data_IF_062542058847
#
_entry.id   IF_062542058847
#
_cell.length_a   1.000
_cell.length_b   1.000
_cell.length_c   1.000
_cell.angle_alpha   90.00
_cell.angle_beta   90.00
_cell.angle_gamma   90.00
#
_symmetry.space_group_name_H-M   'P 1'
#
loop_
_entity.id
_entity.type
_entity.pdbx_description
1 polymer ?
#
# COMPACT_ATOMS: atom_id res chain seq x y z
N UNK A 1 16.05 3.59 16.98
CA UNK A 1 17.25 2.34 16.83
C UNK A 1 18.52 3.00 16.04
N UNK A 2 18.79 4.22 16.78
CA UNK A 2 19.81 4.92 15.68
C UNK A 2 20.71 4.75 14.64
N UNK A 3 19.64 4.29 13.92
CA UNK A 3 20.33 4.00 12.08
C UNK A 3 20.04 5.06 11.39
N UNK A 4 20.57 5.71 10.37
CA UNK A 4 20.00 6.21 9.49
C UNK A 4 19.40 5.04 8.20
N UNK A 5 18.12 5.00 7.98
CA UNK A 5 17.59 4.58 7.08
C UNK A 5 17.68 5.19 5.68
N UNK A 6 18.26 4.31 4.73
CA UNK A 6 18.37 4.29 3.42
C UNK A 6 18.23 2.97 2.39
N UNK A 7 17.67 3.26 1.99
CA UNK A 7 17.78 1.18 1.11
C UNK A 7 18.83 1.22 0.22
N UNK A 8 19.62 1.94 -0.07
CA UNK A 8 20.98 1.75 -0.33
C UNK A 8 22.20 1.03 0.34
N UNK A 9 21.73 1.80 1.83
CA UNK A 9 22.73 1.32 2.70
C UNK A 9 22.41 0.30 3.95
N UNK A 10 21.12 -0.45 3.79
CA UNK A 10 20.17 -1.42 4.75
C UNK A 10 19.16 -0.87 4.88
N UNK A 11 18.63 -1.85 6.21
CA UNK A 11 16.68 -1.51 6.61
C UNK A 11 17.37 -1.16 8.15
N UNK A 12 15.97 -0.73 8.84
CA UNK A 12 15.96 -0.35 10.42
C UNK A 12 16.90 -2.41 10.94
N UNK A 13 17.55 -1.68 11.80
CA UNK A 13 17.68 -3.29 12.82
C UNK A 13 15.89 -3.51 13.87
N UNK A 14 15.86 -4.82 13.62
CA UNK A 14 14.46 -4.85 14.39
C UNK A 14 15.04 -4.57 15.51
N UNK A 15 13.67 -4.46 16.47
CA UNK A 15 13.70 -4.60 18.07
C UNK A 15 14.01 -5.82 18.78
N UNK A 16 14.94 -5.50 19.99
CA UNK A 16 15.48 -6.71 20.91
C UNK A 16 14.18 -7.66 20.99
N UNK A 17 13.12 -7.10 21.30
CA UNK A 17 11.85 -8.01 21.98
C UNK A 17 11.61 -8.81 20.56
N UNK A 18 11.65 -8.30 19.08
CA UNK A 18 11.21 -9.17 17.88
C UNK A 18 12.26 -10.18 17.76
N UNK A 19 13.36 -9.94 17.92
CA UNK A 19 14.71 -10.78 18.05
C UNK A 19 14.43 -12.02 18.82
N UNK A 20 14.05 -11.88 20.08
CA UNK A 20 13.50 -12.67 21.00
C UNK A 20 12.43 -13.57 20.67
N UNK A 21 11.24 -12.80 20.43
CA UNK A 21 10.46 -13.48 19.73
C UNK A 21 10.20 -14.52 18.50
N UNK A 22 11.09 -14.45 17.57
CA UNK A 22 11.71 -14.61 16.39
C UNK A 22 12.27 -15.77 16.78
N UNK A 23 13.73 -15.85 17.14
CA UNK A 23 14.26 -16.57 18.21
C UNK A 23 13.62 -17.93 18.86
N UNK A 24 12.08 -17.65 19.44
CA UNK A 24 11.46 -18.44 20.45
C UNK A 24 10.55 -19.34 19.44
N UNK A 25 10.41 -18.91 18.58
CA UNK A 25 9.27 -19.17 17.29
C UNK A 25 10.48 -20.07 16.68
N UNK A 26 11.58 -19.75 16.29
CA UNK A 26 12.40 -20.98 15.60
C UNK A 26 12.47 -21.76 15.88
N UNK A 27 12.55 -22.19 17.05
CA UNK A 27 13.03 -22.95 18.53
C UNK A 27 11.96 -23.93 18.83
N UNK A 28 10.47 -23.70 18.64
CA UNK A 28 9.32 -24.30 19.23
C UNK A 28 8.62 -24.79 18.34
N UNK A 29 7.52 -25.62 17.81
CA UNK A 29 6.39 -25.29 17.43
C UNK A 29 5.54 -24.30 16.74
N UNK A 30 4.53 -24.04 16.43
CA UNK A 30 3.75 -23.13 16.16
C UNK A 30 2.80 -22.71 15.39
N UNK A 31 1.42 -22.16 15.86
CA UNK A 31 0.32 -22.45 15.25
C UNK A 31 0.12 -21.54 13.78
N UNK A 32 1.11 -21.79 13.42
CA UNK A 32 0.77 -20.36 12.37
C UNK A 32 -0.32 -20.50 10.92
N UNK A 33 -0.73 -21.88 11.32
CA UNK A 33 -1.43 -22.09 9.93
C UNK A 33 -2.80 -23.51 10.30
N UNK A 34 -2.45 -23.04 11.98
CA UNK A 34 -3.54 -23.98 12.69
C UNK A 34 -4.72 -23.26 13.27
N UNK A 35 -5.64 -23.03 13.36
CA UNK A 35 -6.57 -22.73 14.09
C UNK A 35 -7.06 -23.21 15.26
N UNK A 36 -6.58 -22.54 16.69
CA UNK A 36 -6.74 -23.78 17.77
C UNK A 36 -8.08 -23.42 18.45
N UNK A 37 -9.37 -22.44 17.83
CA UNK A 37 -10.54 -22.24 17.88
C UNK A 37 -11.41 -23.17 16.60
N UNK A 38 -11.27 -23.49 15.51
CA UNK A 38 -11.76 -24.14 14.97
C UNK A 38 -11.42 -25.40 14.64
N UNK A 39 -10.29 -25.39 15.24
CA UNK A 39 -9.15 -26.60 15.04
C UNK A 39 -9.18 -27.43 13.94
N UNK A 40 -9.06 -26.28 12.87
CA UNK A 40 -8.83 -26.69 11.26
C UNK A 40 -7.65 -25.30 10.61
N UNK A 41 -7.54 -25.52 9.49
CA UNK A 41 -6.48 -24.96 8.89
C UNK A 41 -7.21 -23.42 8.81
N UNK A 42 -6.08 -22.93 9.45
CA UNK A 42 -6.14 -21.46 9.90
C UNK A 42 -5.38 -20.50 8.37
N UNK A 43 -5.68 -19.12 8.66
CA UNK A 43 -4.82 -17.91 7.72
C UNK A 43 -3.19 -17.74 8.06
N UNK A 44 -2.06 -17.76 7.85
CA UNK A 44 -1.09 -17.43 8.17
C UNK A 44 -0.64 -16.12 8.88
N UNK A 45 -1.74 -14.73 8.30
CA UNK A 45 -1.63 -13.73 8.65
C UNK A 45 -2.78 -12.92 9.35
N UNK A 46 -3.53 -14.09 9.75
CA UNK A 46 -4.73 -13.81 10.86
C UNK A 46 -4.11 -12.91 11.99
N UNK A 47 -3.26 -13.32 12.68
CA UNK A 47 -2.79 -12.87 14.14
C UNK A 47 -2.04 -11.67 13.92
N UNK A 48 -1.92 -10.99 12.63
CA UNK A 48 -1.35 -9.72 12.24
C UNK A 48 -1.99 -9.05 11.47
N UNK A 49 -2.99 -9.63 10.99
CA UNK A 49 -4.16 -8.54 10.02
C UNK A 49 -4.99 -8.59 11.43
N UNK A 50 -5.56 -8.82 12.22
CA UNK A 50 -5.96 -8.53 13.41
C UNK A 50 -5.30 -7.37 14.21
N UNK A 51 -4.04 -6.84 14.40
CA UNK A 51 -3.45 -6.12 14.90
C UNK A 51 -3.16 -4.88 13.92
N UNK A 52 -3.04 -5.23 12.56
CA UNK A 52 -2.61 -4.15 12.24
C UNK A 52 -3.86 -3.40 11.58
N UNK A 53 -5.30 -4.07 11.65
CA UNK A 53 -7.03 -3.32 11.73
C UNK A 53 -7.11 -2.68 13.00
N UNK A 54 -6.15 -3.04 14.07
CA UNK A 54 -6.36 -2.59 15.11
C UNK A 54 -5.69 -1.06 15.34
N UNK A 55 -4.27 -1.03 14.30
CA UNK A 55 -3.24 0.25 14.31
C UNK A 55 -4.44 1.19 13.32
N UNK A 56 -4.46 0.43 12.41
CA UNK A 56 -4.81 1.29 10.97
C UNK A 56 -6.29 2.01 10.86
N UNK A 57 -7.69 1.49 11.86
CA UNK A 57 -8.68 1.11 11.63
C UNK A 57 -8.96 0.43 10.31
N UNK A 58 -8.80 -0.36 9.75
CA UNK A 58 -8.87 -1.22 8.15
C UNK A 58 -10.00 -2.14 8.81
N UNK A 59 -10.87 -2.71 7.79
CA UNK A 59 -11.49 -3.44 8.22
C UNK A 59 -10.70 -5.48 8.07
N UNK A 60 -9.91 -5.16 7.40
CA UNK A 60 -8.91 -6.17 7.15
C UNK A 60 -7.39 -5.67 6.13
N UNK A 61 -6.87 -7.05 6.59
CA UNK A 61 -5.07 -6.43 5.93
C UNK A 61 -4.85 -8.18 5.36
N UNK A 62 -3.89 -8.05 4.12
CA UNK A 62 -3.32 -9.22 3.98
C UNK A 62 -1.64 -8.78 3.68
N UNK A 63 -0.80 -9.87 3.64
CA UNK A 63 0.53 -9.82 3.57
C UNK A 63 1.12 -10.23 2.85
N UNK A 64 1.75 -10.04 2.13
CA UNK A 64 2.60 -10.38 0.93
C UNK A 64 4.58 -10.48 1.25
N UNK A 65 5.47 -11.06 0.80
CA UNK A 65 6.88 -10.54 0.25
C UNK A 65 7.48 -9.43 0.47
N UNK A 66 6.85 -8.62 -0.13
CA UNK A 66 7.17 -6.63 -0.66
C UNK A 66 6.56 -6.18 -0.68
N UNK A 67 6.46 -5.26 -0.88
CA UNK A 67 5.69 -3.70 -1.57
C UNK A 67 5.35 -3.98 -2.72
N UNK A 68 6.36 -3.95 -3.55
CA UNK A 68 6.36 -4.52 -4.86
C UNK A 68 5.25 -5.77 -5.11
N UNK A 69 5.18 -6.90 -4.53
CA UNK A 69 4.27 -8.09 -4.68
C UNK A 69 2.70 -7.50 -4.14
N UNK A 70 3.05 -6.22 -3.20
CA UNK A 70 1.32 -5.90 -2.83
C UNK A 70 0.85 -5.29 -3.86
N UNK A 71 1.39 -4.29 -4.13
CA UNK A 71 1.15 -3.41 -5.40
C UNK A 71 0.56 -4.33 -6.79
N UNK A 72 1.32 -5.21 -6.84
CA UNK A 72 1.27 -6.18 -8.24
C UNK A 72 0.12 -6.91 -8.21
N UNK A 73 0.19 -7.89 -6.64
CA UNK A 73 -1.16 -8.43 -5.92
C UNK A 73 -2.72 -7.83 -6.63
N UNK A 74 -2.47 -6.26 -5.29
CA UNK A 74 -3.74 -5.18 -5.08
C UNK A 74 -3.97 -4.93 -6.51
N UNK A 75 -3.68 -4.71 -7.78
CA UNK A 75 -4.03 -4.12 -9.11
C UNK A 75 -4.34 -5.41 -10.06
N UNK A 76 -3.66 -6.60 -9.54
CA UNK A 76 -4.15 -7.54 -11.04
C UNK A 76 -5.73 -8.39 -10.26
N UNK A 77 -5.62 -8.50 -8.54
CA UNK A 77 -7.04 -9.25 -7.98
C UNK A 77 -8.20 -8.09 -8.18
N UNK A 78 -7.74 -6.54 -8.74
CA UNK A 78 -9.09 -5.54 -8.26
C UNK A 78 -9.33 -5.41 -9.79
N UNK A 79 -8.01 -5.06 -10.57
CA UNK A 79 -8.29 -4.93 -11.93
C UNK A 79 -7.76 -5.40 -13.57
N UNK A 80 -7.55 -6.68 -13.02
CA UNK A 80 -7.08 -7.04 -14.24
C UNK A 80 -8.26 -7.04 -15.17
N UNK A 81 -7.49 -6.85 -16.74
CA UNK A 81 -8.43 -6.56 -18.05
C UNK A 81 -9.14 -5.15 -17.83
N UNK A 82 -9.43 -4.70 -17.07
CA UNK A 82 -9.91 -3.47 -17.43
C UNK A 82 -8.44 -1.92 -16.82
N UNK A 83 -8.81 -1.16 -16.84
CA UNK A 83 -8.06 0.61 -17.03
C UNK A 83 -7.85 0.55 -15.14
N UNK A 84 -6.59 1.17 -14.88
CA UNK A 84 -6.34 2.17 -13.48
C UNK A 84 -6.06 2.96 -14.19
N UNK A 85 -6.12 4.70 -13.39
CA UNK A 85 -6.60 5.75 -13.49
C UNK A 85 -5.37 6.09 -12.58
N UNK A 86 -4.55 7.12 -13.27
CA UNK A 86 -2.90 7.11 -12.30
C UNK A 86 -2.74 8.54 -12.63
N UNK A 87 -1.73 9.25 -11.63
CA UNK A 87 -1.93 10.79 -12.27
C UNK A 87 -0.16 10.39 -12.65
N UNK A 88 -0.09 11.23 -14.15
CA UNK A 88 1.27 11.17 -14.58
C UNK A 88 3.14 11.55 -13.61
N UNK A 89 2.57 12.79 -12.93
CA UNK A 89 3.42 13.06 -11.84
C UNK A 89 3.67 12.20 -11.12
N UNK A 90 2.81 10.77 -10.57
CA UNK A 90 2.88 9.81 -9.95
C UNK A 90 3.67 8.60 -10.26
N UNK A 91 4.21 8.50 -11.21
CA UNK A 91 4.64 7.19 -12.21
C UNK A 91 5.88 6.94 -11.82
N UNK A 92 6.35 6.24 -10.73
CA UNK A 92 7.59 6.16 -10.39
C UNK A 92 8.47 4.99 -10.57
N UNK A 93 9.46 5.77 -10.85
CA UNK A 93 10.61 4.30 -10.63
C UNK A 93 11.16 4.65 -9.32
N UNK A 94 11.74 3.38 -8.51
CA UNK A 94 12.22 3.20 -7.33
C UNK A 94 13.16 1.67 -6.89
N UNK A 95 13.85 1.47 -6.55
CA UNK A 95 14.31 0.63 -5.95
C UNK A 95 14.55 -0.95 -7.04
N UNK A 96 15.51 -0.52 -7.82
CA UNK A 96 16.32 -1.19 -8.60
C UNK A 96 15.40 -1.90 -9.76
N UNK A 97 14.65 -0.83 -10.57
CA UNK A 97 13.43 -1.11 -11.69
C UNK A 97 12.11 -1.35 -11.60
N UNK A 98 11.47 -1.22 -10.24
CA UNK A 98 9.98 -1.03 -10.23
C UNK A 98 9.43 0.05 -10.58
N UNK A 99 8.74 -0.07 -11.65
CA UNK A 99 8.33 1.15 -12.18
C UNK A 99 6.46 0.64 -12.51
N UNK A 100 5.68 1.60 -11.87
CA UNK A 100 3.67 1.36 -11.48
C UNK A 100 3.48 1.03 -13.37
N UNK A 101 4.00 1.56 -14.68
CA UNK A 101 3.58 1.20 -15.96
C UNK A 101 3.87 -0.44 -16.43
N UNK A 102 5.12 -0.44 -15.78
CA UNK A 102 5.59 -1.90 -16.04
C UNK A 102 5.06 -3.16 -14.59
N UNK A 103 4.46 -2.61 -13.91
CA UNK A 103 3.41 -3.32 -12.54
C UNK A 103 2.01 -3.59 -13.48
N UNK A 104 1.33 -2.35 -13.97
CA UNK A 104 -0.01 -2.43 -14.78
C UNK A 104 0.24 -3.18 -15.90
N UNK A 105 1.28 -3.34 -16.05
CA UNK A 105 1.40 -4.03 -17.61
C UNK A 105 1.28 -5.78 -17.26
N UNK A 106 2.15 -6.37 -15.96
CA UNK A 106 2.39 -7.35 -15.40
C UNK A 106 1.21 -7.77 -14.66
N UNK A 107 0.65 -6.80 -14.14
CA UNK A 107 -0.98 -7.18 -13.78
C UNK A 107 -2.06 -7.44 -14.69
N UNK A 108 -1.80 -7.33 -16.03
CA UNK A 108 -2.62 -7.38 -16.93
C UNK A 108 -4.22 -6.10 -17.07
N UNK A 109 -3.07 -5.12 -16.30
CA UNK A 109 -4.17 -3.70 -16.35
C UNK A 109 -3.52 -2.74 -17.62
N UNK A 110 -4.89 -2.08 -17.96
CA UNK A 110 -4.08 -0.80 -19.09
C UNK A 110 -4.05 0.29 -17.78
N UNK A 111 -2.97 0.73 -18.30
CA UNK A 111 -2.62 2.24 -17.67
C UNK A 111 -3.20 3.81 -18.36
N UNK A 112 -3.94 4.33 -17.23
CA UNK A 112 -4.65 5.20 -18.02
C UNK A 112 -3.96 6.74 -17.15
N UNK A 113 -2.87 7.28 -17.72
CA UNK A 113 -2.36 8.37 -17.06
C UNK A 113 -3.25 9.65 -17.23
N UNK A 114 -3.78 10.31 -16.23
CA UNK A 114 -4.00 11.69 -16.44
C UNK A 114 -3.45 13.00 -15.84
N UNK A 115 -3.18 13.98 -16.78
CA UNK A 115 -3.09 15.28 -16.20
C UNK A 115 -1.39 15.16 -16.77
N UNK A 116 -0.78 15.80 -16.09
CA UNK A 116 0.76 16.48 -16.90
C UNK A 116 2.30 15.92 -15.74
N UNK A 117 3.50 15.93 -15.97
CA UNK A 117 4.48 15.79 -15.16
C UNK A 117 4.12 16.22 -13.95
N UNK A 118 3.81 17.68 -13.95
CA UNK A 118 3.82 18.61 -12.76
C UNK A 118 2.30 18.83 -12.13
N UNK A 119 1.37 18.89 -12.86
CA UNK A 119 0.11 19.25 -12.63
C UNK A 119 -1.04 18.47 -13.02
N UNK A 120 -1.66 18.04 -11.96
CA UNK A 120 -2.59 17.07 -12.06
C UNK A 120 -4.08 16.91 -11.37
N UNK A 121 -5.53 17.68 -12.10
CA UNK A 121 -6.53 18.44 -11.46
C UNK A 121 -7.82 17.08 -11.53
N UNK A 122 -8.50 17.57 -10.31
CA UNK A 122 -10.28 16.25 -10.27
C UNK A 122 -10.74 16.27 -11.77
N UNK A 123 -10.40 17.56 -12.53
CA UNK A 123 -11.13 17.54 -14.07
C UNK A 123 -10.73 16.28 -14.83
N UNK A 124 -9.45 16.48 -14.66
CA UNK A 124 -8.31 14.77 -15.65
C UNK A 124 -8.69 13.74 -15.10
N UNK A 125 -9.07 13.38 -14.17
CA UNK A 125 -9.97 12.37 -13.63
C UNK A 125 -11.32 11.61 -14.15
N UNK A 126 -11.94 12.98 -13.80
CA UNK A 126 -13.34 13.15 -14.39
C UNK A 126 -13.19 12.64 -15.61
N UNK A 127 -12.78 13.22 -16.77
CA UNK A 127 -12.54 13.25 -18.19
C UNK A 127 -11.83 11.56 -18.71
N UNK A 128 -11.42 10.76 -17.82
CA UNK A 128 -10.82 9.84 -18.06
C UNK A 128 -11.53 8.20 -17.58
N UNK A 129 -12.34 9.28 -16.59
CA UNK A 129 -13.04 7.37 -15.94
C UNK A 129 -14.33 7.24 -16.90
N UNK A 130 -14.56 5.99 -17.22
CA UNK A 130 -15.32 5.70 -18.03
C UNK A 130 -15.31 3.75 -17.90
N UNK A 131 -16.41 3.11 -18.40
CA UNK A 131 -16.80 1.98 -18.36
C UNK A 131 -16.05 0.62 -18.14
N UNK A 132 -14.63 1.38 -18.52
CA UNK A 132 -13.78 0.11 -18.07
C UNK A 132 -12.77 0.47 -16.98
N UNK A 133 -12.75 1.41 -16.25
CA UNK A 133 -11.97 1.79 -15.41
C UNK A 133 -12.49 1.20 -13.99
N UNK A 134 -11.41 0.48 -13.25
CA UNK A 134 -11.47 -0.20 -12.38
C UNK A 134 -11.28 0.39 -11.07
N UNK A 135 -10.08 1.50 -10.97
CA UNK A 135 -9.70 1.76 -10.18
C UNK A 135 -8.94 3.06 -10.00
N UNK A 136 -9.32 4.07 -9.33
CA UNK A 136 -8.44 5.77 -9.23
C UNK A 136 -6.98 4.97 -8.21
N UNK A 137 -6.18 5.13 -8.91
CA UNK A 137 -4.87 4.91 -8.16
C UNK A 137 -4.16 6.35 -7.87
N UNK A 138 -3.49 6.16 -6.42
CA UNK A 138 -2.86 7.52 -6.14
C UNK A 138 -1.24 6.47 -5.83
N UNK A 139 0.06 6.87 -6.10
CA UNK A 139 0.98 6.48 -5.58
C UNK A 139 1.99 8.04 -5.22
N UNK A 140 2.27 7.46 -3.90
CA UNK A 140 3.02 8.18 -2.98
C UNK A 140 4.64 8.49 -3.59
N UNK A 141 5.27 9.46 -3.90
CA UNK A 141 6.55 9.85 -4.63
C UNK A 141 7.34 10.23 -3.52
N UNK A 142 7.78 9.32 -2.52
CA UNK A 142 8.87 8.94 -1.61
C UNK A 142 9.87 8.99 -2.08
N UNK A 143 10.53 9.09 -3.11
CA UNK A 143 11.73 9.31 -3.56
C UNK A 143 12.27 10.40 -4.25
N UNK A 144 11.42 11.43 -4.69
CA UNK A 144 11.47 12.42 -5.28
C UNK A 144 10.69 13.48 -4.89
N UNK A 145 10.52 14.81 -5.32
CA UNK A 145 9.62 15.78 -5.23
C UNK A 145 9.56 17.01 -6.44
N UNK A 146 8.51 17.31 -7.13
CA UNK A 146 8.03 17.85 -8.03
C UNK A 146 7.98 19.47 -7.59
N UNK A 147 8.82 20.42 -7.93
CA UNK A 147 8.76 21.65 -7.12
C UNK A 147 8.72 22.72 -8.29
N UNK A 148 8.07 23.98 -8.15
CA UNK A 148 7.43 25.23 -9.14
C UNK A 148 6.47 25.29 -9.41
N UNK A 149 5.38 25.86 -10.77
CA UNK A 149 3.94 25.68 -10.37
C UNK A 149 3.75 24.08 -11.10
N UNK A 150 3.09 23.81 -9.22
CA UNK A 150 3.01 22.22 -9.65
C UNK A 150 1.28 22.34 -8.91
N UNK A 151 0.42 20.92 -8.96
CA UNK A 151 -0.71 20.68 -8.62
C UNK A 151 -0.76 19.49 -8.61
N UNK A 152 -1.22 18.98 -7.38
CA UNK A 152 -1.31 17.33 -6.86
C UNK A 152 -2.96 17.27 -6.81
N UNK A 153 -3.61 16.35 -6.85
CA UNK A 153 -4.83 16.00 -5.60
C UNK A 153 -4.60 15.03 -4.97
N UNK A 154 -4.87 15.20 -3.47
CA UNK A 154 -4.55 14.87 -2.50
C UNK A 154 -5.63 13.66 -2.03
N UNK A 155 -5.22 12.84 -1.14
CA UNK A 155 -6.35 11.35 -1.29
C UNK A 155 -7.61 11.94 -0.63
N UNK A 156 -8.02 12.63 -0.03
CA UNK A 156 -9.41 13.25 0.25
C UNK A 156 -9.82 13.56 -0.79
N UNK A 157 -9.45 14.51 -1.49
CA UNK A 157 -10.14 15.03 -2.82
C UNK A 157 -10.64 13.56 -3.89
N UNK A 158 -9.54 12.61 -3.88
CA UNK A 158 -9.54 11.70 -5.02
C UNK A 158 -10.43 10.66 -4.25
N UNK A 159 -10.67 10.52 -2.95
CA UNK A 159 -11.70 9.62 -2.33
C UNK A 159 -13.01 10.37 -3.27
N UNK A 160 -13.23 11.70 -2.51
CA UNK A 160 -14.27 12.15 -2.80
C UNK A 160 -14.91 11.96 -4.59
N UNK A 161 -13.43 12.02 -5.25
CA UNK A 161 -13.82 12.05 -6.74
C UNK A 161 -14.45 10.40 -7.01
N UNK A 162 -13.67 9.45 -6.52
CA UNK A 162 -14.11 8.24 -6.53
C UNK A 162 -15.94 7.90 -6.24
N UNK A 163 -15.70 8.37 -5.19
CA UNK A 163 -17.61 8.41 -4.50
C UNK A 163 -18.28 8.57 -5.44
N UNK A 164 -18.21 10.26 -6.04
CA UNK A 164 -18.81 11.00 -7.34
C UNK A 164 -18.83 9.93 -8.59
N UNK A 165 -17.86 9.25 -8.97
CA UNK A 165 -17.63 8.38 -10.10
C UNK A 165 -18.18 6.82 -9.96
N UNK A 166 -18.32 6.77 -8.75
CA UNK A 166 -18.06 4.95 -8.05
C UNK A 166 -16.67 4.20 -8.42
N UNK A 167 -15.77 4.82 -8.63
CA UNK A 167 -14.93 3.76 -8.65
C UNK A 167 -14.10 3.92 -7.44
N UNK A 168 -13.34 2.88 -7.02
CA UNK A 168 -12.49 2.89 -5.49
C UNK A 168 -11.20 3.64 -5.71
N UNK A 169 -10.60 3.83 -4.43
CA UNK A 169 -9.26 4.89 -4.72
C UNK A 169 -8.68 3.73 -3.73
N UNK A 170 -7.73 2.86 -4.36
CA UNK A 170 -6.00 2.99 -3.95
C UNK A 170 -4.84 3.65 -3.75
N UNK A 171 -3.83 3.22 -2.77
CA UNK A 171 -2.57 3.95 -2.25
C UNK A 171 -1.83 3.46 -2.14
N UNK A 172 -0.42 3.33 -3.06
CA UNK A 172 0.54 2.73 -2.83
C UNK A 172 1.42 3.80 -1.93
N UNK A 173 1.17 3.50 -0.68
CA UNK A 173 2.21 4.67 0.34
C UNK A 173 3.69 4.51 0.45
N UNK A 174 3.98 3.31 0.11
CA UNK A 174 5.49 2.72 -0.30
C UNK A 174 6.35 2.71 1.35
N UNK A 175 6.38 3.86 2.19
CA UNK A 175 7.32 4.39 3.45
C UNK A 175 6.53 3.36 4.38
N UNK A 176 5.44 3.66 4.87
CA UNK A 176 4.60 3.38 5.83
C UNK A 176 4.96 3.18 7.11
N UNK A 177 5.16 4.71 7.40
CA UNK A 177 4.88 5.41 9.19
C UNK A 177 3.62 4.87 9.46
N UNK A 178 3.67 4.69 10.61
CA UNK A 178 2.49 4.42 11.20
C UNK A 178 2.84 5.22 13.06
N UNK A 179 3.71 6.00 12.72
CA UNK A 179 3.52 7.50 13.71
C UNK A 179 3.74 8.74 12.77
N UNK A 180 3.22 9.97 13.23
CA UNK A 180 3.42 11.06 12.74
C UNK A 180 4.83 11.35 13.38
N UNK A 181 5.47 11.73 12.34
CA UNK A 181 7.28 12.21 12.72
C UNK A 181 7.72 13.37 12.86
N UNK A 182 6.35 14.30 12.22
CA UNK A 182 6.18 15.65 12.65
C UNK A 182 6.72 16.13 14.01
N UNK A 183 5.87 15.41 15.21
CA UNK A 183 6.22 15.30 16.42
C UNK A 183 7.66 15.07 17.07
N UNK A 184 7.96 14.64 15.88
CA UNK A 184 9.93 14.46 16.29
C UNK A 184 10.77 15.12 15.21
N UNK A 185 10.15 15.91 14.89
CA UNK A 185 10.81 17.27 14.23
C UNK A 185 11.19 16.75 12.52
N UNK A 186 10.70 15.83 12.34
CA UNK A 186 10.93 15.35 10.85
C UNK A 186 9.73 16.17 9.93
N UNK A 187 10.06 15.32 8.55
CA UNK A 187 8.88 15.52 7.72
C UNK A 187 7.41 15.33 7.92
N UNK A 188 6.82 15.53 8.41
CA UNK A 188 5.47 14.29 7.81
C UNK A 188 5.16 13.43 6.63
N UNK A 189 5.16 12.28 6.63
CA UNK A 189 4.57 11.26 5.92
C UNK A 189 3.68 10.64 6.17
N UNK A 190 2.96 10.75 5.02
CA UNK A 190 1.70 10.26 5.13
C UNK A 190 1.39 8.65 6.27
N UNK A 191 0.32 8.66 6.54
CA UNK A 191 0.13 7.43 7.41
C UNK A 191 -1.03 6.52 6.81
N UNK A 192 -1.34 5.28 6.61
CA UNK A 192 -2.03 4.55 6.69
C UNK A 192 -3.64 4.61 7.59
N UNK A 193 -3.47 4.81 8.69
CA UNK A 193 -4.60 5.18 9.51
C UNK A 193 -5.43 6.89 8.46
N UNK A 194 -4.37 7.76 8.20
CA UNK A 194 -5.39 8.96 7.47
C UNK A 194 -5.67 8.41 6.79
N UNK A 195 -4.83 7.99 5.80
CA UNK A 195 -5.86 7.09 3.89
C UNK A 195 -7.14 5.59 4.70
N UNK A 196 -7.04 5.10 5.21
CA UNK A 196 -8.11 4.58 5.89
C UNK A 196 -9.64 5.29 6.30
N UNK A 197 -8.88 6.06 6.89
CA UNK A 197 -9.53 7.20 7.70
C UNK A 197 -10.53 8.57 6.36
N UNK A 198 -10.05 8.57 6.02
CA UNK A 198 -10.23 9.38 4.79
C UNK A 198 -10.91 8.12 3.45
N UNK A 199 -11.22 7.10 3.70
CA UNK A 199 -12.07 6.32 2.81
C UNK A 199 -11.24 5.51 1.91
N UNK A 200 -10.05 5.61 1.61
CA UNK A 200 -9.12 4.94 0.75
C UNK A 200 -9.81 3.80 0.87
N UNK A 201 -10.00 2.37 -0.40
CA UNK A 201 -10.22 1.17 0.06
C UNK A 201 -9.27 0.51 -0.18
N UNK A 202 -8.23 0.84 -0.61
CA UNK A 202 -6.64 -0.80 -0.25
C UNK A 202 -5.51 0.87 -0.02
N UNK A 203 -4.55 0.17 0.96
CA UNK A 203 -3.44 1.07 0.68
C UNK A 203 -2.13 0.03 1.18
N UNK A 204 -1.63 0.06 0.25
CA UNK A 204 -0.36 -0.95 0.67
C UNK A 204 1.08 0.12 1.18
N UNK A 205 1.74 -0.65 1.72
CA UNK A 205 3.10 0.05 2.58
C UNK A 205 4.42 -1.09 2.82
N UNK A 206 5.32 -0.80 2.49
CA UNK A 206 6.55 -1.61 3.03
C UNK A 206 6.74 -2.01 4.65
N UNK A 207 7.53 -2.98 5.65
CA UNK A 207 7.15 -3.45 6.51
C UNK A 207 8.70 -2.91 6.99
N UNK A 208 9.65 -3.14 6.19
CA UNK A 208 11.29 -2.87 6.20
C UNK A 208 11.68 -1.58 6.17
N UNK A 209 10.89 -0.54 6.15
CA UNK A 209 11.67 1.13 5.81
C UNK A 209 10.91 1.92 7.49
N UNK A 210 9.92 2.69 7.49
CA UNK A 210 9.55 3.40 8.33
C UNK A 210 9.03 2.68 9.07
N UNK A 211 8.58 1.55 8.88
CA UNK A 211 7.89 0.65 9.86
C UNK A 211 8.85 0.35 10.72
N UNK A 212 9.92 -0.05 10.14
CA UNK A 212 10.93 -0.80 10.96
C UNK A 212 11.16 -2.42 11.35
N UNK A 213 9.75 -2.88 10.30
CA UNK A 213 9.98 -4.57 10.35
C UNK A 213 10.78 -5.60 9.68
N UNK A 214 10.50 -6.30 9.46
CA UNK A 214 11.28 -7.32 8.40
C UNK A 214 10.69 -6.90 6.85
N UNK A 215 11.35 -7.54 5.83
CA UNK A 215 10.76 -7.11 4.95
C UNK A 215 9.25 -7.79 4.19
N UNK A 216 8.12 -7.57 4.05
CA UNK A 216 6.56 -7.05 4.20
C UNK A 216 6.60 -6.64 3.05
N UNK A 217 5.31 -6.59 2.28
CA UNK A 217 4.04 -6.14 1.54
C UNK A 217 3.05 -6.06 2.26
N UNK A 218 2.41 -4.80 3.00
CA UNK A 218 1.34 -5.15 3.88
C UNK A 218 0.17 -4.19 3.16
N UNK A 219 -1.15 -4.49 2.63
CA UNK A 219 -2.12 -4.10 2.50
C UNK A 219 -3.19 -3.86 3.34
N UNK A 220 -3.86 -2.93 3.91
CA UNK A 220 -4.96 -2.34 4.50
C UNK A 220 -6.22 -2.26 4.32
N UNK A 221 -7.30 -2.12 4.02
CA UNK A 221 -8.82 -1.83 3.73
C UNK A 221 -9.71 -2.09 3.93
N UNK A 222 -10.75 -2.31 3.28
CA UNK A 222 -11.78 -2.72 2.91
C UNK A 222 -11.69 -4.71 2.88
N UNK A 223 -12.73 -5.32 3.30
CA UNK A 223 -12.74 -6.48 3.93
C UNK A 223 -12.95 -7.47 2.38
N UNK A 224 -13.73 -7.06 1.85
CA UNK A 224 -14.38 -7.18 0.40
C UNK A 224 -13.28 -7.16 -0.45
N UNK A 225 -12.56 -6.23 -0.77
CA UNK A 225 -10.94 -6.12 -1.30
C UNK A 225 -10.08 -6.77 -1.00
N UNK A 226 -9.87 -7.30 0.24
CA UNK A 226 -8.73 -7.73 0.91
C UNK A 226 -9.21 -9.50 0.71
N UNK A 227 -10.69 -9.44 0.58
CA UNK A 227 -10.78 -11.40 0.13
C UNK A 227 -10.68 -11.43 -1.70
N UNK A 228 -11.23 -10.37 -1.96
CA UNK A 228 -10.19 -10.74 -3.78
C UNK A 228 -8.57 -11.10 -3.20
N UNK A 229 -8.11 -10.30 -2.60
CA UNK A 229 -6.27 -10.02 -2.26
C UNK A 229 -6.02 -11.97 -2.32
N UNK A 230 -6.93 -12.24 -1.10
CA UNK A 230 -6.50 -13.45 -0.53
C UNK A 230 -6.93 -15.15 -1.66
N UNK A 231 -8.02 -14.50 -2.64
CA UNK A 231 -8.08 -15.49 -3.33
C UNK A 231 -7.77 -15.92 -4.25
N UNK A 232 -7.33 -14.22 -4.67
CA UNK A 232 -6.02 -14.33 -5.95
C UNK A 232 -5.33 -15.84 -6.22
N UNK A 233 -4.56 -16.69 -7.38
CA UNK A 233 -3.58 -17.41 -7.35
C UNK A 233 -2.10 -16.61 -7.05
N UNK A 234 -1.50 -15.34 -7.11
CA UNK A 234 -0.69 -14.83 -6.95
C UNK A 234 -0.21 -15.17 -5.24
#
# INVERSE_FOLDING_TARGET
TGTGLHTNLGRALQAEAAVEAVTKAMRSPVTLEYDLDDAGRGHRDRALAQLLCRITGAEDACIVNNNAAAVLLMVAATASGKEVVVSRGELVEIGGAFRIPDVMRQAGCTLHEVGTTNRTHANDYRQAVNENTALLMKVHTSNYSIQGFTKAIDEAELVALGKELDVPVVTDLGSGSLVDLSQYGLPKEPMPQELIAAGVSLVSFSGDKLLGGPQAGIIVGKKEMIARLQSHPL
#
